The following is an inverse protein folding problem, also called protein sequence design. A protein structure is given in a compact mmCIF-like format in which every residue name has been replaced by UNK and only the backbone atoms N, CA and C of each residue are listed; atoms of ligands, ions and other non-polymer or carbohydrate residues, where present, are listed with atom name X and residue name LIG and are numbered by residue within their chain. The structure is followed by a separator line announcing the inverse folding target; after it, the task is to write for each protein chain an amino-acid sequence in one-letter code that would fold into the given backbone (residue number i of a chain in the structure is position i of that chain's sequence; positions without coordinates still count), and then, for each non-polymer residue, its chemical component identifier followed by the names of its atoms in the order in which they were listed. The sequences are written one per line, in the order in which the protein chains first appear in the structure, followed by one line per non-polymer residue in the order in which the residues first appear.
data_IF_211646738876
#
_entry.id   IF_211646738876
#
_cell.length_a   1.000
_cell.length_b   1.000
_cell.length_c   1.000
_cell.angle_alpha   90.00
_cell.angle_beta   90.00
_cell.angle_gamma   90.00
#
_symmetry.space_group_name_H-M   'P 1'
#
loop_
_entity.id
_entity.type
_entity.pdbx_description
1 polymer ?
#
# COMPACT_ATOMS: atom_id res chain seq x y z
N UNK A 1 1.32 72.91 36.37
CA UNK A 1 2.93 72.79 36.15
C UNK A 1 2.54 71.20 36.08
N UNK A 2 2.58 71.30 34.51
CA UNK A 2 4.09 70.33 34.10
C UNK A 2 5.11 69.11 35.20
N UNK A 3 5.09 68.03 34.60
CA UNK A 3 5.00 67.67 33.06
C UNK A 3 5.40 66.02 33.09
N UNK A 4 4.88 65.43 31.68
CA UNK A 4 4.89 64.52 31.52
C UNK A 4 6.25 63.35 31.32
N UNK A 5 6.24 62.08 30.96
CA UNK A 5 7.32 61.62 30.96
C UNK A 5 8.70 60.27 31.74
N UNK A 6 8.61 59.55 32.04
CA UNK A 6 9.02 58.35 30.73
C UNK A 6 9.61 56.98 31.48
N UNK A 7 8.13 55.69 30.43
CA UNK A 7 8.74 54.57 30.64
C UNK A 7 9.82 53.54 31.46
N UNK A 8 9.48 52.31 31.82
CA UNK A 8 9.72 51.23 31.40
C UNK A 8 9.06 50.07 31.52
N UNK A 9 8.48 49.43 30.62
CA UNK A 9 8.55 47.29 30.51
C UNK A 9 7.68 47.04 31.26
N UNK A 10 6.88 46.23 30.52
CA UNK A 10 5.81 45.04 30.97
C UNK A 10 6.95 44.06 30.59
N UNK A 11 6.93 42.95 31.31
CA UNK A 11 7.09 41.39 31.33
C UNK A 11 6.35 40.42 31.49
N UNK A 12 5.67 39.41 30.75
CA UNK A 12 4.65 38.70 30.91
C UNK A 12 4.77 37.44 32.20
N UNK A 13 3.66 37.22 33.16
CA UNK A 13 3.76 35.95 34.06
C UNK A 13 3.86 35.24 32.89
N UNK A 14 5.01 34.34 32.85
CA UNK A 14 4.50 33.10 33.07
C UNK A 14 3.26 32.11 34.17
N UNK A 15 2.64 31.90 33.35
CA UNK A 15 1.87 30.68 33.96
C UNK A 15 2.63 29.22 33.65
N UNK A 16 3.25 28.72 34.22
CA UNK A 16 3.46 27.52 33.77
C UNK A 16 2.35 26.37 33.54
N UNK A 17 1.59 26.34 32.61
CA UNK A 17 0.87 25.06 32.19
C UNK A 17 1.62 23.78 31.76
N UNK A 18 1.33 23.26 33.74
CA UNK A 18 1.21 21.72 34.13
C UNK A 18 0.65 21.21 33.29
N UNK A 19 1.32 20.64 32.03
CA UNK A 19 0.14 19.26 31.50
C UNK A 19 0.49 18.78 32.42
N UNK A 20 -0.76 18.13 32.50
CA UNK A 20 -1.04 16.64 33.14
C UNK A 20 -0.47 15.59 32.08
N UNK A 21 0.45 14.69 32.84
CA UNK A 21 0.94 13.48 33.08
C UNK A 21 -0.23 12.33 32.88
N UNK A 22 -0.55 12.21 31.70
CA UNK A 22 -1.68 11.54 31.39
C UNK A 22 -0.72 10.46 30.60
N UNK A 23 -0.82 9.05 31.53
CA UNK A 23 -0.30 8.11 31.04
C UNK A 23 0.83 7.56 29.91
N UNK A 24 1.77 7.81 30.11
CA UNK A 24 3.23 7.23 29.79
C UNK A 24 2.56 5.87 29.44
N UNK A 25 2.36 5.24 28.27
CA UNK A 25 2.34 3.75 27.97
C UNK A 25 3.40 3.15 27.38
N UNK A 26 4.65 2.41 28.44
CA UNK A 26 5.85 1.98 27.83
C UNK A 26 5.77 0.53 26.56
N UNK A 27 4.38 0.64 26.28
CA UNK A 27 4.54 -0.81 25.51
C UNK A 27 3.85 0.19 24.08
N UNK A 28 3.81 1.42 23.94
CA UNK A 28 3.72 2.07 22.19
C UNK A 28 5.20 2.06 21.99
N UNK A 29 5.97 2.70 22.71
CA UNK A 29 7.79 2.51 21.90
C UNK A 29 7.90 1.62 21.67
N UNK A 30 7.79 0.00 22.32
CA UNK A 30 8.52 -1.03 21.89
C UNK A 30 7.78 -1.41 20.61
N UNK A 31 6.74 -1.17 20.47
CA UNK A 31 5.86 -1.79 19.07
C UNK A 31 6.43 -0.71 18.18
N UNK A 32 6.71 0.24 17.89
CA UNK A 32 7.17 1.40 17.24
C UNK A 32 8.67 1.09 16.71
N UNK A 33 9.40 0.99 18.31
CA UNK A 33 10.99 0.45 17.77
C UNK A 33 11.03 -0.60 16.70
N UNK A 34 10.05 -1.86 17.30
CA UNK A 34 10.27 -3.14 16.26
C UNK A 34 9.64 -2.88 15.16
N UNK A 35 9.06 -1.93 14.60
CA UNK A 35 8.42 -1.79 13.02
C UNK A 35 9.51 -0.89 12.54
N UNK A 36 10.31 0.15 13.43
CA UNK A 36 11.48 0.92 12.49
C UNK A 36 12.29 -0.24 12.52
N UNK A 37 12.81 -1.10 13.00
CA UNK A 37 13.54 -2.09 13.05
C UNK A 37 13.15 -3.21 11.63
N UNK A 38 12.18 -3.06 11.14
CA UNK A 38 11.61 -3.73 10.04
C UNK A 38 12.45 -3.23 8.18
N UNK A 39 13.09 -1.74 9.06
CA UNK A 39 12.84 -0.71 7.29
C UNK A 39 14.54 -0.58 8.12
N UNK A 40 15.40 -0.56 6.34
CA UNK A 40 16.93 0.06 6.21
C UNK A 40 16.41 1.67 6.62
N UNK A 41 17.66 2.54 7.14
CA UNK A 41 17.82 3.52 7.47
C UNK A 41 16.84 4.89 6.04
N UNK A 42 17.41 4.05 4.54
CA UNK A 42 17.30 4.62 3.49
C UNK A 42 15.56 4.30 3.53
N UNK A 43 15.19 3.16 3.25
CA UNK A 43 13.74 2.67 3.42
C UNK A 43 13.54 3.60 4.12
N UNK A 44 13.12 3.87 5.53
CA UNK A 44 12.37 4.53 6.52
C UNK A 44 12.31 6.03 6.36
N UNK A 45 13.34 6.46 6.29
CA UNK A 45 13.42 8.04 5.35
C UNK A 45 12.31 8.09 4.09
N UNK A 46 12.63 7.21 3.53
CA UNK A 46 11.06 6.93 2.25
C UNK A 46 10.19 6.80 3.03
N UNK A 47 9.66 6.11 3.91
CA UNK A 47 8.16 5.98 4.20
C UNK A 47 8.12 7.49 5.21
N UNK A 48 8.61 7.94 5.79
CA UNK A 48 8.14 8.89 6.42
C UNK A 48 8.33 9.91 5.42
N UNK A 49 8.39 10.20 4.43
CA UNK A 49 8.31 11.06 3.50
C UNK A 49 6.82 10.80 2.78
N UNK A 50 6.63 9.37 2.55
CA UNK A 50 5.29 9.24 2.28
C UNK A 50 3.87 9.79 3.09
N UNK A 51 4.40 9.13 4.14
CA UNK A 51 3.74 9.61 5.27
C UNK A 51 3.30 11.31 5.48
N UNK A 52 4.68 12.10 5.25
CA UNK A 52 4.28 13.27 5.45
C UNK A 52 3.29 14.55 3.94
N UNK A 53 3.58 13.49 2.82
CA UNK A 53 3.16 14.08 2.14
C UNK A 53 1.31 13.70 1.81
N UNK A 54 1.42 12.42 2.88
CA UNK A 54 -0.21 11.82 2.88
C UNK A 54 -1.27 13.08 3.76
N UNK A 55 0.15 13.63 4.72
CA UNK A 55 -0.73 14.04 5.43
C UNK A 55 -0.74 16.03 4.97
N UNK A 56 -0.32 16.23 4.19
CA UNK A 56 -0.67 17.44 2.97
C UNK A 56 -2.23 17.79 2.54
N UNK A 57 -2.53 17.90 3.22
CA UNK A 57 -4.10 18.01 3.09
C UNK A 57 -4.39 19.44 1.72
N UNK A 58 -3.34 19.83 1.14
CA UNK A 58 -3.32 21.07 -0.04
C UNK A 58 -3.01 20.19 -1.14
N UNK A 59 -2.31 18.89 -1.01
CA UNK A 59 -1.86 17.80 -2.31
C UNK A 59 -3.44 17.28 -2.42
N UNK A 60 -4.25 17.40 -3.66
CA UNK A 60 -4.90 16.38 -4.13
C UNK A 60 -4.80 15.41 -4.78
N UNK A 61 -3.59 14.76 -4.88
CA UNK A 61 -3.29 13.71 -5.50
C UNK A 61 -3.75 12.24 -4.38
N UNK A 62 -4.10 11.34 -5.48
CA UNK A 62 -4.16 10.17 -5.09
C UNK A 62 -3.74 9.41 -4.11
N UNK A 63 -4.04 8.63 -3.20
CA UNK A 63 -3.09 7.79 -1.93
C UNK A 63 -1.42 6.93 -3.24
N UNK A 64 -1.71 6.65 -3.74
CA UNK A 64 -0.87 5.99 -4.62
C UNK A 64 -0.05 7.17 -5.59
N UNK A 65 -0.45 8.06 -5.85
CA UNK A 65 0.18 8.93 -6.32
C UNK A 65 0.95 9.93 -5.32
N UNK A 66 0.42 10.19 -4.37
CA UNK A 66 1.53 10.91 -2.93
C UNK A 66 2.23 9.69 -2.81
N UNK A 67 2.81 8.13 -2.42
CA UNK A 67 3.28 7.37 -2.40
C UNK A 67 4.58 7.50 -3.23
N UNK A 68 4.38 7.34 -4.78
CA UNK A 68 5.31 7.25 -5.92
C UNK A 68 6.05 8.63 -6.05
N UNK A 69 5.44 9.67 -5.55
CA UNK A 69 6.03 10.85 -5.89
C UNK A 69 6.77 11.36 -4.52
N UNK A 70 7.06 11.04 -3.71
CA UNK A 70 7.65 10.87 -1.95
C UNK A 70 8.85 10.68 -2.40
N UNK A 71 9.06 9.67 -3.24
CA UNK A 71 10.37 9.02 -3.13
C UNK A 71 11.56 10.08 -4.22
N UNK A 72 12.78 10.50 -3.56
CA UNK A 72 13.99 11.40 -3.48
C UNK A 72 14.89 10.55 -4.23
N UNK A 73 14.97 9.29 -4.64
CA UNK A 73 16.14 8.55 -5.38
C UNK A 73 16.06 8.95 -6.72
N UNK A 74 17.32 9.24 -7.50
CA UNK A 74 17.47 9.89 -8.47
C UNK A 74 17.11 9.48 -9.40
N UNK A 75 16.13 9.88 -10.02
CA UNK A 75 15.48 10.64 -11.18
C UNK A 75 16.61 10.50 -12.40
N UNK A 76 17.54 9.49 -12.52
CA UNK A 76 18.07 9.74 -13.56
C UNK A 76 17.46 9.11 -14.92
N UNK A 77 16.39 8.63 -14.54
CA UNK A 77 15.50 7.76 -15.26
C UNK A 77 14.48 7.84 -15.97
N UNK A 78 13.77 8.65 -15.08
CA UNK A 78 12.00 9.14 -15.35
C UNK A 78 11.81 10.34 -14.46
N UNK A 79 11.66 11.68 -15.39
CA UNK A 79 11.04 12.76 -14.53
C UNK A 79 9.97 12.73 -13.87
N UNK A 80 9.50 13.86 -12.96
CA UNK A 80 8.30 13.80 -12.16
C UNK A 80 6.94 13.26 -12.91
N UNK A 81 7.27 14.24 -13.87
CA UNK A 81 6.07 14.16 -14.97
C UNK A 81 5.82 12.77 -15.63
N UNK A 82 7.13 12.02 -15.82
CA UNK A 82 6.58 10.54 -16.37
C UNK A 82 5.93 9.30 -15.24
N UNK A 83 6.49 9.50 -14.11
CA UNK A 83 6.35 8.70 -12.88
C UNK A 83 4.75 9.22 -12.37
N UNK A 84 4.36 11.03 -12.53
CA UNK A 84 2.86 10.91 -12.31
C UNK A 84 1.93 10.50 -13.34
N UNK A 85 2.39 10.29 -15.02
CA UNK A 85 1.64 9.67 -16.59
C UNK A 85 1.68 7.98 -15.49
N UNK A 86 2.33 7.69 -15.28
CA UNK A 86 2.35 5.60 -14.83
C UNK A 86 2.04 5.51 -13.97
N UNK A 87 1.28 6.38 -12.74
CA UNK A 87 0.50 6.17 -11.88
C UNK A 87 -1.05 6.50 -12.29
N UNK A 88 -0.95 7.54 -12.93
CA UNK A 88 -2.91 8.01 -13.80
C UNK A 88 -2.92 6.74 -14.48
N UNK A 89 -1.69 6.11 -15.49
CA UNK A 89 -2.36 4.99 -16.65
C UNK A 89 -2.61 3.94 -14.84
N UNK A 90 -2.10 3.65 -13.97
CA UNK A 90 -2.04 2.20 -13.84
C UNK A 90 -3.34 2.60 -12.75
N UNK A 91 -3.76 4.04 -12.30
CA UNK A 91 -5.60 3.80 -11.83
C UNK A 91 -6.25 3.41 -12.65
N UNK A 92 -6.27 4.19 -13.92
CA UNK A 92 -7.17 4.45 -14.64
C UNK A 92 -7.44 3.02 -15.37
N UNK A 93 -6.34 2.53 -15.67
CA UNK A 93 -6.30 0.99 -16.74
C UNK A 93 -5.86 -0.25 -16.10
N UNK A 94 -4.91 -0.04 -15.25
CA UNK A 94 -4.90 -1.32 -15.00
C UNK A 94 -5.65 -1.43 -13.42
N UNK A 95 -5.20 -0.90 -12.68
CA UNK A 95 -5.79 -1.20 -11.30
C UNK A 95 -7.68 -1.20 -11.29
N UNK A 96 -8.12 -1.96 -10.56
CA UNK A 96 -9.91 -2.03 -10.54
C UNK A 96 -10.11 -0.34 -9.58
N UNK A 97 -10.85 0.37 -10.25
CA UNK A 97 -11.49 1.89 -9.65
C UNK A 97 -11.42 1.26 -8.07
N UNK A 98 -11.07 2.32 -7.41
CA UNK A 98 -10.91 3.07 -5.97
C UNK A 98 -9.86 2.09 -5.44
N UNK A 99 -8.93 1.19 -6.13
CA UNK A 99 -8.17 0.39 -5.40
C UNK A 99 -7.11 1.07 -4.19
N UNK A 100 -6.93 2.41 -4.77
CA UNK A 100 -5.57 2.97 -4.00
C UNK A 100 -6.72 3.56 -2.98
N UNK A 101 -7.79 3.85 -2.65
CA UNK A 101 -8.51 4.36 -1.27
C UNK A 101 -8.65 2.76 -0.71
N UNK A 102 -8.91 1.85 -1.17
CA UNK A 102 -9.06 -0.08 -0.55
C UNK A 102 -7.91 -0.24 0.01
N UNK A 103 -6.76 0.06 -0.94
CA UNK A 103 -5.49 -0.32 -0.14
C UNK A 103 -5.04 0.40 1.46
N UNK A 104 -5.59 1.77 1.37
CA UNK A 104 -5.08 2.98 2.31
C UNK A 104 -5.87 2.29 3.44
N UNK A 105 -7.27 1.85 2.98
CA UNK A 105 -7.85 1.31 4.11
C UNK A 105 -7.44 0.05 5.38
N UNK A 106 -7.33 -0.88 3.36
CA UNK A 106 -6.59 -2.36 4.27
C UNK A 106 -5.20 -2.11 5.37
N UNK A 107 -4.31 -1.23 4.49
CA UNK A 107 -3.34 -0.51 5.47
C UNK A 107 -2.97 -0.45 6.57
N UNK A 108 -4.12 0.57 6.81
CA UNK A 108 -5.00 0.81 8.36
C UNK A 108 -5.96 0.00 9.11
N UNK A 109 -6.38 -1.36 8.14
CA UNK A 109 -6.98 -2.23 9.42
C UNK A 109 -6.74 -2.51 10.53
N UNK A 110 -6.52 -2.41 11.50
CA UNK A 110 -7.16 -2.77 13.01
C UNK A 110 -7.84 -1.29 13.70
N UNK A 111 -9.00 -1.38 13.53
CA UNK A 111 -10.38 -1.41 14.28
C UNK A 111 -10.57 -0.13 15.53
N UNK A 112 -11.22 0.74 15.61
CA UNK A 112 -11.83 1.30 16.87
C UNK A 112 -11.22 2.96 17.01
N UNK A 113 -11.70 4.06 16.38
CA UNK A 113 -11.77 5.33 17.24
C UNK A 113 -10.49 5.65 17.55
N UNK A 114 -9.36 6.01 16.60
CA UNK A 114 -9.35 7.53 17.49
C UNK A 114 -9.98 9.04 16.67
N UNK A 115 -10.42 9.24 17.72
CA UNK A 115 -11.27 10.43 17.16
C UNK A 115 -10.31 11.52 16.42
N UNK A 116 -10.51 11.70 14.85
CA UNK A 116 -9.88 12.77 14.39
C UNK A 116 -9.53 11.82 12.87
N UNK A 117 -10.07 10.52 12.04
CA UNK A 117 -9.55 10.28 10.68
C UNK A 117 -8.48 10.46 9.99
N UNK A 118 -7.17 10.86 11.16
CA UNK A 118 -5.76 11.16 10.45
C UNK A 118 -4.92 9.86 10.51
N UNK A 119 -4.23 9.27 9.48
CA UNK A 119 -3.37 8.03 9.82
C UNK A 119 -2.28 8.70 10.79
N UNK A 120 -1.93 7.51 11.63
CA UNK A 120 -0.66 7.70 12.37
C UNK A 120 0.24 7.43 12.33
N UNK A 121 1.70 7.57 11.89
CA UNK A 121 2.96 7.36 11.59
C UNK A 121 3.49 5.92 12.09
N UNK A 122 2.66 5.36 13.15
CA UNK A 122 2.77 3.67 13.56
C UNK A 122 1.77 3.01 12.76
N UNK A 123 0.67 3.39 12.39
CA UNK A 123 -0.18 2.51 11.60
C UNK A 123 0.04 2.65 10.01
N UNK A 124 0.69 3.78 9.39
CA UNK A 124 1.70 3.66 8.18
C UNK A 124 2.90 2.80 8.45
N UNK A 125 3.35 2.95 9.22
CA UNK A 125 4.48 1.77 9.01
C UNK A 125 4.40 0.50 9.21
N UNK A 126 3.07 -0.04 9.91
CA UNK A 126 2.96 -1.11 10.03
C UNK A 126 1.75 -1.53 9.29
N UNK A 127 1.43 -0.83 8.22
CA UNK A 127 0.42 -0.93 6.66
C UNK A 127 1.85 -1.15 5.92
N UNK A 128 2.54 -0.76 5.64
CA UNK A 128 3.62 -0.82 5.11
C UNK A 128 4.89 -1.88 5.06
N UNK A 129 4.86 -2.41 6.35
CA UNK A 129 5.84 -3.84 6.79
C UNK A 129 4.91 -4.75 6.46
N UNK A 130 3.74 -4.57 6.62
CA UNK A 130 2.50 -5.57 6.45
C UNK A 130 2.23 -6.14 5.00
N UNK A 131 2.54 -4.56 3.93
CA UNK A 131 2.84 -5.22 2.49
C UNK A 131 4.67 -5.58 2.01
N UNK A 132 5.42 -5.35 2.69
CA UNK A 132 6.63 -5.53 1.81
C UNK A 132 7.36 -5.92 2.30
N UNK A 133 7.29 -6.09 4.14
CA UNK A 133 8.62 -7.27 4.86
C UNK A 133 8.15 -7.97 5.57
N UNK A 134 6.76 -8.33 6.25
CA UNK A 134 6.26 -9.28 7.00
C UNK A 134 5.89 -10.22 6.26
N UNK A 135 5.50 -11.40 7.02
CA UNK A 135 4.43 -12.66 6.49
C UNK A 135 3.67 -12.42 5.14
N UNK A 136 3.92 -13.45 3.95
CA UNK A 136 2.67 -13.90 3.72
C UNK A 136 1.84 -13.88 3.75
N UNK A 137 1.05 -13.75 4.78
CA UNK A 137 -0.52 -14.31 5.62
C UNK A 137 -0.91 -12.34 5.53
N UNK A 138 0.35 -11.97 6.24
CA UNK A 138 -0.24 -10.27 6.12
C UNK A 138 -0.53 -9.73 4.33
N UNK A 139 0.21 -9.88 3.80
CA UNK A 139 0.10 -9.66 2.37
C UNK A 139 -1.39 -10.60 1.70
N UNK A 140 -1.40 -11.89 2.04
CA UNK A 140 -2.73 -12.17 1.65
C UNK A 140 -4.02 -11.30 2.18
N UNK A 141 -4.05 -11.06 3.34
CA UNK A 141 -4.82 -10.67 4.23
C UNK A 141 -5.22 -8.89 3.38
N UNK A 142 -3.98 -8.20 2.94
CA UNK A 142 -4.07 -7.36 2.36
C UNK A 142 -4.91 -7.04 0.83
N UNK A 143 -4.64 -8.56 0.24
CA UNK A 143 -5.12 -8.55 -1.03
C UNK A 143 -6.79 -8.92 -0.88
N UNK A 144 -7.37 -9.50 0.11
CA UNK A 144 -8.49 -9.83 0.45
C UNK A 144 -9.32 -8.43 1.09
N UNK A 145 -8.61 -7.65 1.92
CA UNK A 145 -9.73 -6.64 2.47
C UNK A 145 -9.57 -5.52 1.12
N UNK A 146 -8.54 -5.24 0.34
CA UNK A 146 -8.37 -4.66 -0.71
C UNK A 146 -9.74 -4.98 -1.68
N UNK A 147 -10.45 -6.49 -1.78
CA UNK A 147 -11.42 -6.77 -2.43
C UNK A 147 -12.41 -6.68 -2.00
N UNK A 148 -12.26 -6.16 -0.73
CA UNK A 148 -13.77 -6.25 0.47
C UNK A 148 -14.56 -5.05 0.89
N UNK A 149 -13.58 -3.79 0.06
CA UNK A 149 -13.72 -2.48 0.84
C UNK A 149 -15.36 -2.40 0.98
N UNK A 150 -15.76 -1.90 -0.35
CA UNK A 150 -17.32 -1.39 -0.74
C UNK A 150 -18.38 -2.01 -0.64
N UNK A 151 -18.38 -3.48 -0.01
CA UNK A 151 -18.96 -4.54 -0.37
C UNK A 151 -19.68 -4.83 1.33
N UNK A 152 -20.31 -4.81 1.76
CA UNK A 152 -20.64 -4.91 3.72
C UNK A 152 -21.29 -6.29 3.74
N UNK A 153 -21.85 -6.46 2.29
CA UNK A 153 -22.61 -7.51 2.47
C UNK A 153 -21.73 -8.82 1.65
N UNK A 154 -20.63 -8.83 0.52
CA UNK A 154 -19.77 -9.30 0.49
C UNK A 154 -18.97 -9.94 1.76
N UNK A 155 -18.51 -9.14 3.03
CA UNK A 155 -18.01 -10.04 3.98
C UNK A 155 -18.54 -10.99 4.35
N UNK A 156 -20.15 -10.89 4.64
CA UNK A 156 -21.27 -12.06 4.93
C UNK A 156 -21.33 -13.25 3.91
N UNK A 157 -21.02 -12.96 2.36
CA UNK A 157 -21.77 -13.81 1.60
C UNK A 157 -20.35 -14.42 0.88
N UNK A 158 -19.21 -14.22 1.35
CA UNK A 158 -17.88 -14.41 0.61
C UNK A 158 -17.59 -13.75 -1.47
N UNK A 159 -16.41 -13.16 -1.59
CA UNK A 159 -15.76 -13.12 -2.46
C UNK A 159 -16.10 -13.64 -4.12
N UNK A 160 -16.46 -13.23 -5.12
CA UNK A 160 -16.00 -14.03 -6.31
C UNK A 160 -14.32 -14.19 -6.38
N UNK A 161 -13.95 -15.56 -6.37
CA UNK A 161 -12.64 -16.07 -6.96
C UNK A 161 -12.04 -15.10 -8.04
N UNK A 162 -12.76 -14.65 -9.24
CA UNK A 162 -12.31 -13.97 -10.21
C UNK A 162 -11.82 -12.12 -9.79
N UNK A 163 -12.46 -11.92 -8.85
CA UNK A 163 -12.23 -10.31 -8.60
C UNK A 163 -10.76 -10.48 -7.59
N UNK A 164 -10.09 -11.66 -7.22
CA UNK A 164 -8.96 -11.74 -6.63
C UNK A 164 -7.93 -12.08 -7.30
N UNK A 165 -8.04 -13.31 -7.89
CA UNK A 165 -7.06 -13.51 -8.98
C UNK A 165 -6.73 -12.29 -9.98
N UNK A 166 -7.50 -11.88 -10.98
CA UNK A 166 -8.15 -10.89 -11.52
C UNK A 166 -6.89 -9.45 -10.78
N UNK A 167 -7.27 -9.36 -9.28
CA UNK A 167 -6.73 -7.81 -9.02
C UNK A 167 -4.79 -8.25 -8.61
N UNK A 168 -4.82 -9.66 -8.27
CA UNK A 168 -3.13 -9.82 -7.45
C UNK A 168 -2.91 -10.11 -9.81
N UNK A 169 -3.41 -10.56 -10.75
CA UNK A 169 -2.83 -10.19 -12.15
C UNK A 169 -2.48 -8.77 -12.44
N UNK A 170 -3.69 -7.88 -12.15
CA UNK A 170 -3.80 -6.63 -12.40
C UNK A 170 -2.22 -5.83 -11.58
N UNK A 171 -1.97 -6.26 -9.76
CA UNK A 171 -0.74 -5.91 -9.21
C UNK A 171 0.50 -6.12 -9.98
N UNK A 172 0.78 -7.21 -10.47
CA UNK A 172 1.57 -7.99 -11.05
C UNK A 172 2.11 -7.41 -12.16
N UNK A 173 1.29 -6.79 -13.22
CA UNK A 173 1.59 -5.97 -14.49
C UNK A 173 1.94 -4.31 -13.85
N UNK A 174 1.11 -3.84 -12.67
CA UNK A 174 1.13 -2.24 -12.55
C UNK A 174 2.63 -2.56 -11.57
N UNK A 175 3.35 -3.32 -11.32
CA UNK A 175 4.34 -3.66 -10.46
C UNK A 175 5.83 -3.80 -11.65
N UNK A 176 5.49 -3.79 -13.06
CA UNK A 176 6.12 -4.20 -14.07
C UNK A 176 6.16 -2.58 -14.77
N UNK A 177 4.68 -1.90 -15.05
CA UNK A 177 4.49 -0.64 -15.32
C UNK A 177 5.36 0.46 -14.33
N UNK A 178 5.89 0.48 -13.20
CA UNK A 178 6.13 1.18 -12.33
C UNK A 178 7.96 1.41 -12.60
N UNK A 179 8.94 -0.23 -12.92
CA UNK A 179 9.96 -0.29 -13.27
C UNK A 179 10.67 0.10 -14.85
N UNK A 180 9.54 -0.32 -15.24
CA UNK A 180 10.24 -0.59 -16.94
C UNK A 180 10.26 0.86 -17.62
N UNK A 181 11.56 0.58 -18.22
CA UNK A 181 11.97 2.30 -18.66
C UNK A 181 11.02 3.35 -19.46
N UNK A 182 10.75 2.36 -20.89
CA UNK A 182 9.95 2.32 -21.61
C UNK A 182 8.97 1.13 -21.86
N UNK A 183 7.41 1.74 -21.72
CA UNK A 183 6.56 0.64 -22.05
C UNK A 183 5.81 1.42 -22.72
N UNK A 184 4.67 0.77 -23.42
CA UNK A 184 3.91 1.20 -24.56
C UNK A 184 2.24 0.60 -23.93
N UNK A 185 1.66 1.88 -23.36
CA UNK A 185 0.03 1.60 -22.76
C UNK A 185 -0.63 0.85 -23.65
N UNK A 186 -0.47 1.24 -24.98
CA UNK A 186 -1.27 0.78 -25.86
C UNK A 186 -1.33 -0.88 -25.76
N UNK A 187 -0.58 -1.09 -25.77
CA UNK A 187 0.17 -2.65 -26.10
C UNK A 187 -0.24 -3.55 -24.48
N UNK A 188 -0.22 -2.36 -23.36
CA UNK A 188 -0.38 -3.14 -21.96
C UNK A 188 -1.84 -2.95 -21.53
N UNK A 189 -2.62 -2.45 -22.31
CA UNK A 189 -4.07 -2.20 -22.01
C UNK A 189 -4.65 -3.73 -23.25
N UNK A 190 -4.08 -3.82 -23.98
CA UNK A 190 -4.44 -4.86 -25.10
C UNK A 190 -4.05 -6.33 -24.39
N UNK A 191 -3.01 -6.12 -23.47
CA UNK A 191 -2.99 -7.42 -23.05
C UNK A 191 -3.12 -8.00 -21.66
N UNK A 192 -3.86 -6.75 -21.09
CA UNK A 192 -4.85 -6.99 -19.97
C UNK A 192 -6.37 -7.73 -20.46
N UNK A 193 -6.98 -7.13 -21.74
CA UNK A 193 -8.04 -7.64 -22.16
C UNK A 193 -7.82 -9.06 -22.85
N UNK A 194 -6.71 -9.51 -23.78
CA UNK A 194 -6.67 -10.11 -24.66
C UNK A 194 -5.70 -11.30 -23.49
N UNK A 195 -5.44 -11.44 -23.09
CA UNK A 195 -4.74 -12.49 -22.05
C UNK A 195 -4.89 -12.84 -20.56
N UNK A 196 -5.79 -12.18 -20.37
CA UNK A 196 -6.71 -12.33 -18.92
C UNK A 196 -6.98 -13.39 -18.84
N UNK A 197 -8.09 -14.00 -19.73
CA UNK A 197 -8.63 -15.40 -19.51
C UNK A 197 -7.22 -16.57 -19.69
N UNK A 198 -6.52 -16.35 -20.34
CA UNK A 198 -5.20 -17.37 -20.32
C UNK A 198 -4.60 -17.44 -19.20
N UNK A 199 -4.51 -16.37 -18.41
CA UNK A 199 -3.76 -15.93 -17.48
C UNK A 199 -4.21 -16.65 -16.17
N UNK A 200 -5.31 -16.29 -16.22
CA UNK A 200 -6.18 -16.35 -14.82
C UNK A 200 -7.53 -17.39 -14.93
N UNK A 201 -7.67 -18.10 -15.66
CA UNK A 201 -9.01 -18.92 -15.46
C UNK A 201 -8.41 -20.26 -15.02
N UNK A 202 -7.03 -20.77 -14.93
CA UNK A 202 -6.96 -21.85 -14.27
C UNK A 202 -6.96 -21.57 -12.84
N UNK A 203 -6.68 -20.21 -12.13
CA UNK A 203 -6.09 -20.10 -10.45
C UNK A 203 -7.82 -19.72 -9.91
N UNK A 204 -8.74 -19.26 -11.07
CA UNK A 204 -9.58 -18.55 -10.57
C UNK A 204 -10.68 -20.12 -10.66
N UNK A 205 -10.34 -21.16 -11.39
CA UNK A 205 -11.11 -21.94 -11.17
C UNK A 205 -10.50 -22.80 -9.95
N UNK A 206 -9.44 -23.02 -9.78
CA UNK A 206 -8.80 -23.64 -8.45
C UNK A 206 -9.09 -22.95 -7.28
N UNK A 207 -9.68 -21.67 -6.97
CA UNK A 207 -9.96 -21.04 -5.89
C UNK A 207 -11.24 -21.53 -5.63
N UNK A 208 -12.23 -21.17 -7.08
CA UNK A 208 -13.47 -21.82 -6.71
C UNK A 208 -13.98 -23.12 -6.25
N UNK A 209 -13.30 -23.50 -6.62
CA UNK A 209 -13.32 -25.06 -5.89
C UNK A 209 -13.12 -25.34 -4.14
N UNK A 210 -12.40 -24.49 -3.86
CA UNK A 210 -12.16 -24.23 -2.33
C UNK A 210 -13.35 -23.67 -1.46
N UNK A 211 -13.87 -23.22 -2.38
CA UNK A 211 -15.35 -22.19 -1.98
C UNK A 211 -16.61 -23.05 -1.94
N UNK A 212 -17.81 -22.14 -1.74
CA UNK A 212 -19.29 -23.04 -1.85
C UNK A 212 -19.90 -22.25 -2.73
N UNK A 213 -20.86 -22.08 -3.44
CA UNK A 213 -21.77 -22.02 -4.87
C UNK A 213 -20.92 -21.18 -5.14
N UNK A 214 -19.72 -21.22 -5.51
CA UNK A 214 -19.11 -20.42 -6.77
C UNK A 214 -18.39 -19.43 -6.25
N UNK A 215 -18.13 -18.72 -4.94
CA UNK A 215 -17.86 -17.58 -4.10
C UNK A 215 -16.79 -18.28 -2.69
N UNK A 216 -15.75 -17.72 -2.40
CA UNK A 216 -14.93 -18.26 -1.24
C UNK A 216 -14.58 -16.86 -0.05
N UNK A 217 -14.94 -17.42 1.15
CA UNK A 217 -14.47 -16.70 2.33
C UNK A 217 -12.71 -16.60 2.64
N UNK A 218 -12.32 -15.85 3.25
CA UNK A 218 -11.30 -15.23 3.95
C UNK A 218 -10.27 -16.73 4.00
N UNK A 219 -10.78 -17.65 4.66
CA UNK A 219 -10.11 -18.89 4.79
C UNK A 219 -9.81 -19.76 4.24
N UNK A 220 -10.65 -19.97 3.41
CA UNK A 220 -10.76 -20.65 1.83
C UNK A 220 -9.46 -20.06 1.05
N UNK A 221 -9.44 -18.42 0.58
CA UNK A 221 -8.52 -17.81 -0.14
C UNK A 221 -7.17 -17.94 0.73
N UNK A 222 -7.32 -17.75 1.86
CA UNK A 222 -5.75 -18.03 2.71
C UNK A 222 -5.28 -19.67 2.56
N UNK A 223 -5.79 -20.83 2.89
CA UNK A 223 -5.33 -21.76 2.42
C UNK A 223 -4.77 -22.70 1.21
N UNK A 224 -6.44 -22.22 0.06
CA UNK A 224 -6.03 -22.41 -1.25
C UNK A 224 -4.04 -21.25 -1.51
N UNK A 225 -3.98 -20.34 -1.46
CA UNK A 225 -3.06 -19.64 -1.28
C UNK A 225 -1.72 -20.16 -1.25
N UNK A 226 -1.90 -20.91 0.36
CA UNK A 226 -0.81 -21.52 1.12
C UNK A 226 -0.31 -22.74 0.25
N UNK A 227 -1.22 -23.49 0.15
CA UNK A 227 -1.19 -24.53 -0.68
C UNK A 227 -1.52 -25.29 -2.04
N UNK A 228 -1.46 -24.18 -3.39
CA UNK A 228 -1.51 -23.80 -4.54
C UNK A 228 -1.45 -22.71 -5.19
N UNK A 229 -0.81 -21.68 -4.47
CA UNK A 229 -0.49 -20.61 -5.20
C UNK A 229 -0.09 -19.85 -4.69
N UNK A 230 1.34 -20.12 -3.68
CA UNK A 230 2.30 -19.73 -2.76
C UNK A 230 2.45 -18.33 -2.88
N UNK A 231 2.84 -17.91 -4.58
CA UNK A 231 3.20 -16.69 -4.90
C UNK A 231 2.43 -15.77 -4.68
N UNK A 232 1.29 -15.71 -4.74
CA UNK A 232 0.31 -15.09 -5.19
C UNK A 232 -0.14 -13.98 -4.18
N UNK A 233 0.60 -14.22 -3.14
CA UNK A 233 1.06 -12.81 -2.41
C UNK A 233 2.55 -11.92 -2.15
N UNK A 234 2.84 -12.41 -3.02
CA UNK A 234 4.36 -11.36 -3.88
C UNK A 234 4.12 -10.74 -4.55
N UNK A 235 2.20 -10.52 -5.07
CA UNK A 235 2.16 -9.80 -6.15
C UNK A 235 1.70 -8.32 -5.38
N UNK A 236 0.95 -8.04 -4.22
CA UNK A 236 0.98 -6.95 -3.39
C UNK A 236 2.50 -7.09 -3.25
N UNK A 237 2.91 -7.62 -2.56
CA UNK A 237 3.98 -6.89 -1.61
C UNK A 237 5.21 -6.15 -2.99
N UNK A 238 5.42 -6.83 -4.27
CA UNK A 238 5.79 -5.67 -5.47
C UNK A 238 5.25 -5.45 -5.87
N UNK A 239 4.12 -4.95 -6.04
CA UNK A 239 3.35 -3.42 -6.62
C UNK A 239 3.64 -2.74 -5.13
N UNK A 240 3.57 -2.93 -3.96
CA UNK A 240 3.75 -1.69 -3.21
C UNK A 240 5.31 -1.56 -2.84
N UNK A 241 6.38 -2.02 -2.92
CA UNK A 241 7.29 -2.17 -3.02
C UNK A 241 7.66 -1.38 -4.12
N UNK A 242 7.47 -1.64 -5.23
CA UNK A 242 8.06 -0.62 -6.60
C UNK A 242 7.42 0.31 -6.02
N UNK A 243 6.18 0.67 -5.60
CA UNK A 243 5.61 2.05 -5.70
C UNK A 243 6.77 2.81 -4.81
N UNK A 244 6.67 2.24 -3.60
CA UNK A 244 7.93 2.62 -2.49
C UNK A 244 8.86 2.96 -2.92
N UNK A 245 9.82 2.34 -3.94
CA UNK A 245 11.05 1.80 -3.97
C UNK A 245 11.70 1.77 -4.83
N UNK A 246 10.96 2.00 -6.14
CA UNK A 246 11.14 1.84 -7.65
C UNK A 246 12.90 2.09 -7.96
N UNK A 247 13.32 2.39 -7.07
CA UNK A 247 15.20 3.52 -7.29
C UNK A 247 16.09 2.36 -6.55
N UNK A 248 16.20 2.10 -5.97
CA UNK A 248 16.02 0.94 -4.92
C UNK A 248 16.83 -0.49 -5.29
N UNK A 249 18.15 -1.00 -5.70
CA UNK A 249 17.78 -2.13 -6.16
C UNK A 249 17.53 -3.18 -5.31
N UNK A 250 16.33 -4.20 -5.42
CA UNK A 250 15.81 -4.95 -4.48
C UNK A 250 16.80 -5.39 -3.92
N UNK A 251 16.12 -5.33 -2.43
CA UNK A 251 16.98 -6.21 -1.97
C UNK A 251 16.95 -7.65 -1.85
N UNK A 252 18.44 -8.36 -2.33
CA UNK A 252 18.28 -9.39 -2.30
C UNK A 252 17.98 -10.75 -1.71
N UNK A 253 17.19 -10.34 -0.77
CA UNK A 253 16.84 -11.15 0.90
C UNK A 253 15.62 -11.61 0.70
N UNK A 254 14.32 -10.63 -0.69
CA UNK A 254 13.04 -11.47 -0.66
C UNK A 254 13.28 -12.39 -2.12
N UNK A 255 13.13 -13.50 -1.95
CA UNK A 255 13.22 -14.98 -3.03
C UNK A 255 12.37 -14.64 -4.10
N UNK A 256 12.35 -14.00 -4.64
CA UNK A 256 11.71 -13.40 -5.97
C UNK A 256 11.72 -14.59 -7.01
N UNK A 257 11.00 -15.32 -7.17
CA UNK A 257 10.73 -15.90 -8.21
C UNK A 257 9.74 -15.17 -9.17
N UNK A 258 10.16 -14.93 -10.18
CA UNK A 258 9.70 -14.12 -11.11
C UNK A 258 8.46 -14.92 -11.75
N UNK A 259 7.10 -14.67 -11.81
CA UNK A 259 6.25 -15.27 -12.30
C UNK A 259 6.40 -15.74 -13.76
N UNK A 260 6.66 -16.92 -14.22
CA UNK A 260 7.12 -16.78 -15.69
C UNK A 260 5.54 -17.74 -16.38
N UNK A 261 4.80 -17.51 -17.36
CA UNK A 261 3.79 -17.47 -17.63
C UNK A 261 4.52 -19.16 -18.37
N UNK A 262 3.41 -20.42 -18.65
CA UNK A 262 3.45 -21.56 -18.65
C UNK A 262 3.59 -21.25 -20.66
N UNK A 263 4.60 -21.11 -20.52
CA UNK A 263 5.33 -21.87 -21.71
C UNK A 263 4.18 -23.12 -22.59
N UNK A 264 3.55 -22.42 -23.59
CA UNK A 264 2.33 -24.06 -23.84
C UNK A 264 3.81 -25.04 -24.81
N UNK A 265 4.27 -25.81 -23.93
CA UNK A 265 5.20 -27.09 -24.68
C UNK A 265 4.91 -27.46 -25.74
N UNK A 266 5.00 -27.85 -26.93
CA UNK A 266 5.23 -29.04 -27.69
C UNK A 266 5.39 -30.32 -27.50
#
# INVERSE_FOLDING_TARGET
MNENQEMQTMAPNQQELTLSNDAYCPYQDEELEQLIQCFGEEELDQVIRCYAALMDHRNSDTFLMKIALSSPYPLSLLSGNRMRRRIEFIEDKILPSGFGSSLREAMAVELLVDYEGEISLERFLKGVADCCIRDSKNQLRLIWDSCSVDDTELKEHGLDPAKIVDLCYRLSIAAEVITTRNFDMDAITAKLESEHDFACSSLERSLAETGSNGVVNKQNFFDWAQTSAPHISSTMSSFVHQLLFHTTKMPTTLNYVPFKFPTSSD
#
